data_IF_660133776073
#
_entry.id   IF_660133776073
#
_cell.length_a   1.000
_cell.length_b   1.000
_cell.length_c   1.000
_cell.angle_alpha   90.00
_cell.angle_beta   90.00
_cell.angle_gamma   90.00
#
_symmetry.space_group_name_H-M   'P 1'
#
loop_
_entity.id
_entity.type
_entity.pdbx_description
1 polymer ?
#
# COMPACT_ATOMS: atom_id res chain seq x y z
N UNK A 1 -28.55 -74.88 32.83
CA UNK A 1 -29.42 -74.11 32.18
C UNK A 1 -28.18 -72.74 33.31
N UNK A 2 -27.73 -72.11 32.40
CA UNK A 2 -26.90 -70.80 32.64
C UNK A 2 -27.93 -69.39 33.12
N UNK A 3 -28.10 -68.85 34.18
CA UNK A 3 -29.39 -67.72 34.49
C UNK A 3 -28.33 -66.60 34.29
N UNK A 4 -28.92 -65.84 33.00
CA UNK A 4 -27.96 -64.39 32.38
C UNK A 4 -28.58 -63.85 33.76
N UNK A 5 -27.40 -63.00 34.56
CA UNK A 5 -27.74 -61.82 35.45
C UNK A 5 -27.80 -60.80 34.49
N UNK A 6 -28.26 -60.09 34.54
CA UNK A 6 -28.65 -58.67 34.11
C UNK A 6 -28.65 -57.64 35.58
N UNK A 7 -27.27 -56.46 35.11
CA UNK A 7 -26.69 -55.59 35.97
C UNK A 7 -27.62 -54.45 35.18
N UNK A 8 -27.94 -53.50 36.16
CA UNK A 8 -28.50 -51.99 35.85
C UNK A 8 -26.92 -51.58 36.86
N UNK A 9 -26.21 -50.70 36.34
CA UNK A 9 -25.35 -49.69 36.90
C UNK A 9 -25.93 -48.02 36.14
N UNK A 10 -25.31 -47.53 37.47
CA UNK A 10 -25.66 -45.56 37.39
C UNK A 10 -24.14 -45.31 36.44
N UNK A 11 -24.13 -44.62 35.10
CA UNK A 11 -24.07 -43.89 34.17
C UNK A 11 -22.52 -43.24 34.60
N UNK A 12 -22.29 -42.87 35.86
CA UNK A 12 -21.35 -42.66 36.49
C UNK A 12 -19.74 -43.64 37.18
N UNK A 13 -20.45 -44.77 36.99
CA UNK A 13 -19.50 -46.35 37.39
C UNK A 13 -18.60 -46.60 35.65
N UNK A 14 -19.25 -46.31 34.90
CA UNK A 14 -18.73 -47.07 34.00
C UNK A 14 -17.32 -46.88 32.77
N UNK A 15 -16.92 -45.74 34.02
CA UNK A 15 -15.31 -44.98 34.09
C UNK A 15 -14.16 -46.25 33.60
N UNK A 16 -14.36 -47.66 34.03
CA UNK A 16 -13.94 -48.94 34.19
C UNK A 16 -13.68 -49.30 32.64
N UNK A 17 -15.56 -49.72 31.70
CA UNK A 17 -15.35 -50.31 30.68
C UNK A 17 -14.94 -49.82 29.30
N UNK A 18 -13.96 -48.85 29.47
CA UNK A 18 -14.00 -48.35 28.22
C UNK A 18 -12.26 -47.90 28.08
N UNK A 19 -11.25 -48.42 28.10
CA UNK A 19 -10.01 -47.75 27.55
C UNK A 19 -9.97 -46.95 26.43
N UNK A 20 -8.61 -45.73 27.00
CA UNK A 20 -8.82 -45.00 25.56
C UNK A 20 -8.69 -45.94 23.92
N UNK A 21 -8.36 -47.00 24.17
CA UNK A 21 -7.81 -47.91 22.94
C UNK A 21 -8.92 -48.94 22.42
N UNK A 22 -10.34 -48.66 23.04
CA UNK A 22 -11.63 -49.64 22.36
C UNK A 22 -11.80 -48.57 21.21
N UNK A 23 -11.92 -49.77 19.96
CA UNK A 23 -12.89 -48.73 18.97
C UNK A 23 -14.40 -48.69 18.91
N UNK A 24 -15.00 -49.50 20.05
CA UNK A 24 -16.12 -50.00 20.36
C UNK A 24 -16.62 -48.97 21.49
N UNK A 25 -17.44 -48.48 21.18
CA UNK A 25 -17.75 -47.11 22.40
C UNK A 25 -19.78 -47.64 23.25
N UNK A 26 -20.15 -48.18 22.57
CA UNK A 26 -21.45 -48.59 22.64
C UNK A 26 -22.11 -50.01 22.29
N UNK A 27 -22.87 -50.95 22.45
CA UNK A 27 -23.29 -51.97 21.98
C UNK A 27 -24.94 -51.93 22.86
N UNK A 28 -25.48 -52.24 21.69
CA UNK A 28 -27.14 -51.66 21.69
C UNK A 28 -27.37 -53.21 21.28
N UNK A 29 -28.80 -54.02 21.74
CA UNK A 29 -29.52 -55.21 21.75
C UNK A 29 -29.87 -54.94 20.56
N UNK A 30 -29.99 -55.49 19.31
CA UNK A 30 -31.02 -55.60 18.21
C UNK A 30 -32.82 -55.54 18.52
N UNK A 31 -33.83 -55.00 18.40
CA UNK A 31 -34.94 -54.71 18.94
C UNK A 31 -35.61 -56.68 18.35
N UNK A 32 -34.89 -57.23 17.60
CA UNK A 32 -35.62 -58.38 16.86
C UNK A 32 -34.52 -59.63 17.53
N UNK A 33 -33.80 -59.39 18.52
CA UNK A 33 -33.42 -60.40 19.62
C UNK A 33 -32.49 -61.17 18.95
N UNK A 34 -31.69 -61.02 17.70
CA UNK A 34 -30.86 -61.76 16.83
C UNK A 34 -29.14 -61.70 17.09
N UNK A 35 -29.00 -60.71 18.10
CA UNK A 35 -27.26 -60.31 18.37
C UNK A 35 -27.59 -58.88 18.57
N UNK A 36 -25.58 -58.19 18.84
CA UNK A 36 -25.72 -56.58 19.22
C UNK A 36 -25.26 -56.19 18.10
N UNK A 37 -25.22 -54.19 17.69
CA UNK A 37 -25.10 -53.70 17.18
C UNK A 37 -24.05 -52.82 18.11
N UNK A 38 -22.80 -52.62 17.13
CA UNK A 38 -21.66 -52.07 18.35
C UNK A 38 -21.38 -50.56 17.66
N UNK A 39 -21.80 -49.44 18.26
CA UNK A 39 -21.54 -48.47 17.69
C UNK A 39 -19.68 -47.76 18.00
N UNK A 40 -19.07 -47.95 16.68
CA UNK A 40 -17.96 -47.47 16.39
C UNK A 40 -17.69 -46.05 17.19
N UNK A 41 -16.36 -45.38 17.60
CA UNK A 41 -15.97 -44.48 18.32
C UNK A 41 -15.89 -43.80 17.03
N UNK A 42 -15.63 -43.87 15.83
CA UNK A 42 -15.25 -43.15 14.29
C UNK A 42 -16.67 -42.86 13.90
N UNK A 43 -17.68 -43.79 14.35
CA UNK A 43 -19.14 -42.76 13.67
C UNK A 43 -19.63 -41.91 14.16
N UNK A 44 -19.08 -41.06 15.64
CA UNK A 44 -19.10 -40.10 16.65
C UNK A 44 -18.54 -39.04 15.91
N UNK A 45 -17.32 -38.88 15.50
CA UNK A 45 -16.72 -38.04 15.09
C UNK A 45 -17.77 -37.83 13.34
N UNK A 46 -18.14 -36.45 13.99
CA UNK A 46 -18.65 -35.72 12.14
C UNK A 46 -17.60 -35.94 11.09
N UNK A 47 -17.65 -36.38 9.52
CA UNK A 47 -17.12 -36.38 8.64
C UNK A 47 -16.20 -35.28 8.23
N UNK A 48 -16.98 -34.04 8.64
CA UNK A 48 -16.82 -32.78 8.93
C UNK A 48 -16.21 -31.76 10.04
N UNK A 49 -15.74 -32.85 10.96
CA UNK A 49 -14.69 -31.61 11.92
C UNK A 49 -13.67 -30.92 11.02
N UNK A 50 -13.41 -29.50 10.95
CA UNK A 50 -12.67 -29.20 10.12
C UNK A 50 -10.97 -29.32 10.49
N UNK A 51 -10.32 -29.92 9.78
CA UNK A 51 -9.20 -30.51 10.14
C UNK A 51 -8.02 -29.52 10.52
N UNK A 52 -8.77 -28.43 11.18
CA UNK A 52 -8.11 -27.02 10.89
C UNK A 52 -6.99 -27.12 12.46
N UNK A 53 -5.28 -26.93 12.11
CA UNK A 53 -4.55 -27.53 12.82
C UNK A 53 -4.04 -28.76 13.07
N UNK A 54 -4.18 -29.22 12.36
CA UNK A 54 -3.40 -30.63 12.76
C UNK A 54 -2.03 -30.66 11.98
N UNK A 55 -0.98 -31.08 12.43
CA UNK A 55 0.23 -30.37 12.22
C UNK A 55 0.61 -31.44 11.17
N UNK A 56 0.08 -32.85 11.41
CA UNK A 56 0.33 -33.76 10.26
C UNK A 56 0.21 -33.67 8.83
N UNK A 57 -1.16 -33.19 8.74
CA UNK A 57 -1.53 -32.76 6.99
C UNK A 57 -0.81 -32.16 6.17
N UNK A 58 -0.03 -31.04 6.93
CA UNK A 58 1.05 -29.95 6.20
C UNK A 58 1.84 -31.10 5.84
N UNK A 59 2.14 -30.56 4.00
CA UNK A 59 3.20 -31.42 3.06
C UNK A 59 4.75 -30.90 4.08
N UNK A 60 4.82 -29.99 4.61
CA UNK A 60 6.33 -29.37 4.71
C UNK A 60 7.07 -30.59 5.50
N UNK A 61 8.46 -30.96 5.41
CA UNK A 61 8.76 -31.88 6.27
C UNK A 61 9.51 -31.15 7.24
N UNK A 62 9.60 -30.15 7.77
CA UNK A 62 9.47 -29.28 8.79
C UNK A 62 8.74 -28.71 9.57
N UNK A 63 7.67 -29.72 10.34
CA UNK A 63 6.50 -29.41 10.95
C UNK A 63 6.83 -28.88 12.35
N UNK A 64 7.74 -28.57 12.68
CA UNK A 64 8.26 -27.96 14.17
C UNK A 64 8.23 -26.44 13.83
N UNK A 65 8.82 -25.99 12.49
CA UNK A 65 8.84 -24.75 12.13
C UNK A 65 6.97 -23.72 11.73
N UNK A 66 6.77 -23.29 13.01
CA UNK A 66 5.42 -22.30 12.77
C UNK A 66 5.16 -21.55 11.03
N UNK A 67 6.21 -21.01 11.60
CA UNK A 67 6.27 -19.87 9.70
C UNK A 67 6.13 -20.97 8.75
N UNK A 68 6.74 -21.92 8.73
CA UNK A 68 6.98 -22.98 7.14
C UNK A 68 5.40 -23.07 7.35
N UNK A 69 4.84 -23.62 8.18
CA UNK A 69 3.95 -24.70 8.44
C UNK A 69 2.22 -23.57 8.23
N UNK A 70 2.40 -22.35 8.32
CA UNK A 70 1.47 -21.10 8.17
C UNK A 70 1.41 -20.89 6.85
N UNK A 71 2.77 -21.15 6.33
CA UNK A 71 3.06 -20.44 4.82
C UNK A 71 1.90 -21.22 4.17
N UNK A 72 2.17 -22.42 3.96
CA UNK A 72 1.99 -24.11 3.29
C UNK A 72 0.15 -24.17 3.57
N UNK A 73 -0.22 -23.17 4.69
CA UNK A 73 -1.69 -23.42 4.96
C UNK A 73 -2.38 -21.97 3.94
N UNK A 74 -1.76 -21.10 4.03
CA UNK A 74 -1.77 -19.39 3.24
C UNK A 74 -1.80 -20.13 1.46
N UNK A 75 -1.09 -21.09 1.07
CA UNK A 75 -0.81 -21.11 -0.11
C UNK A 75 -2.47 -22.05 -0.58
N UNK A 76 -2.83 -23.23 0.35
CA UNK A 76 -3.58 -24.28 0.15
C UNK A 76 -5.21 -23.09 -0.01
N UNK A 77 -5.19 -21.91 0.95
CA UNK A 77 -6.89 -21.07 1.05
C UNK A 77 -6.33 -19.98 -0.29
N UNK A 78 -5.23 -20.27 -1.11
CA UNK A 78 -5.38 -19.82 -2.31
C UNK A 78 -5.95 -20.82 -3.66
N UNK A 79 -6.51 -21.89 -3.36
CA UNK A 79 -7.18 -23.06 -3.92
C UNK A 79 -8.23 -23.14 -3.26
N UNK A 80 -8.96 -22.53 -2.43
CA UNK A 80 -10.62 -22.33 -1.75
C UNK A 80 -10.97 -21.39 -3.28
N UNK A 81 -11.69 -21.79 -3.64
CA UNK A 81 -12.52 -20.94 -4.86
C UNK A 81 -13.47 -20.64 -4.29
N UNK A 82 -13.16 -19.00 -4.18
CA UNK A 82 -14.45 -18.10 -4.26
C UNK A 82 -13.74 -16.63 -4.14
N UNK A 83 -13.19 -16.11 -4.83
CA UNK A 83 -13.56 -15.27 -5.81
C UNK A 83 -12.56 -15.06 -6.81
N UNK A 84 -13.10 -15.06 -8.39
CA UNK A 84 -12.88 -15.35 -9.19
C UNK A 84 -12.17 -14.09 -9.99
N UNK A 85 -11.10 -13.47 -9.93
CA UNK A 85 -9.97 -13.19 -10.97
C UNK A 85 -9.93 -13.98 -11.74
N UNK A 86 -10.37 -13.22 -13.45
CA UNK A 86 -10.21 -13.99 -14.42
C UNK A 86 -9.02 -13.86 -15.03
N UNK A 87 -8.20 -13.25 -14.51
CA UNK A 87 -6.26 -13.45 -14.70
C UNK A 87 -5.47 -13.23 -13.45
N UNK A 88 -4.24 -13.19 -13.85
CA UNK A 88 -3.33 -13.11 -12.79
C UNK A 88 -3.14 -11.64 -12.83
N UNK A 89 -3.25 -10.61 -13.50
CA UNK A 89 -3.25 -9.10 -13.97
C UNK A 89 -4.39 -8.56 -12.56
N UNK A 90 -5.71 -9.33 -12.62
CA UNK A 90 -6.87 -8.84 -11.66
C UNK A 90 -6.28 -8.89 -10.38
N UNK A 91 -5.78 -9.89 -10.01
CA UNK A 91 -4.99 -10.21 -8.40
C UNK A 91 -4.01 -8.95 -8.37
N UNK A 92 -2.71 -9.15 -8.80
CA UNK A 92 -2.13 -8.23 -8.72
C UNK A 92 -2.81 -6.56 -8.48
N UNK A 93 -3.65 -6.40 -9.83
CA UNK A 93 -4.56 -5.26 -9.59
C UNK A 93 -5.04 -4.24 -8.48
N UNK A 94 -5.94 -5.76 -7.76
CA UNK A 94 -6.38 -6.03 -6.19
C UNK A 94 -5.38 -5.92 -5.13
N UNK A 95 -4.40 -6.70 -5.12
CA UNK A 95 -3.22 -6.70 -4.22
C UNK A 95 -2.44 -5.20 -4.05
N UNK A 96 -2.09 -4.63 -5.50
CA UNK A 96 -1.70 -2.99 -5.92
C UNK A 96 -2.63 -2.09 -5.30
N UNK A 97 -4.28 -2.23 -5.22
CA UNK A 97 -5.10 -1.25 -5.11
C UNK A 97 -5.47 -1.33 -3.68
N UNK A 98 -5.24 -1.82 -2.49
CA UNK A 98 -5.19 -1.66 -1.08
C UNK A 98 -5.29 -1.98 -0.34
N UNK A 99 -6.23 -3.12 -0.85
CA UNK A 99 -7.03 -4.00 0.24
C UNK A 99 -6.21 -5.06 1.27
N UNK A 100 -5.66 -5.89 0.68
CA UNK A 100 -5.16 -7.14 1.04
C UNK A 100 -3.23 -6.99 0.99
N UNK A 101 -3.12 -6.31 2.10
CA UNK A 101 -1.06 -6.90 2.25
C UNK A 101 -0.90 -7.50 2.33
N UNK A 102 -0.01 -8.83 1.46
CA UNK A 102 0.86 -9.52 1.48
C UNK A 102 1.86 -9.53 2.73
N UNK A 103 2.28 -10.56 4.13
CA UNK A 103 3.14 -10.63 4.34
C UNK A 103 4.20 -10.29 4.48
N UNK A 104 4.59 -10.35 3.13
CA UNK A 104 6.05 -9.73 2.61
C UNK A 104 6.11 -8.22 3.34
N UNK A 105 5.78 -7.91 5.10
CA UNK A 105 5.66 -6.53 5.33
C UNK A 105 6.82 -6.03 5.57
N UNK A 106 8.02 -6.07 4.66
CA UNK A 106 8.92 -5.00 4.92
C UNK A 106 8.45 -3.32 4.66
N UNK A 107 7.77 -2.85 3.33
CA UNK A 107 7.06 -1.62 3.80
C UNK A 107 6.11 -1.65 4.38
N UNK A 108 5.41 -2.28 5.23
CA UNK A 108 4.52 -1.90 6.20
C UNK A 108 4.98 -1.47 6.98
N UNK A 109 5.83 -2.14 7.91
CA UNK A 109 6.56 -1.67 8.96
C UNK A 109 7.47 -0.63 8.87
N UNK A 110 8.24 -0.67 7.52
CA UNK A 110 9.03 0.30 7.53
C UNK A 110 8.30 1.58 7.30
N UNK A 111 7.05 2.06 7.27
CA UNK A 111 6.65 2.85 6.91
C UNK A 111 5.16 3.01 7.63
N UNK A 112 5.55 2.41 9.17
CA UNK A 112 5.15 2.41 10.35
C UNK A 112 5.66 3.21 11.27
N UNK A 113 6.96 3.25 11.02
CA UNK A 113 7.76 3.42 12.29
C UNK A 113 8.95 5.03 11.21
N UNK A 114 8.74 6.12 12.30
CA UNK A 114 9.61 7.32 11.73
C UNK A 114 10.81 7.65 12.79
N UNK A 115 11.61 7.83 12.30
CA UNK A 115 13.25 8.11 13.34
C UNK A 115 13.63 9.34 12.75
N UNK A 116 13.36 10.40 11.71
CA UNK A 116 14.72 11.06 11.27
C UNK A 116 16.15 11.04 11.17
N UNK A 117 16.50 10.36 10.76
CA UNK A 117 18.17 9.93 11.29
C UNK A 117 18.57 10.09 10.01
N UNK A 118 20.14 11.00 9.50
CA UNK A 118 20.71 11.04 8.73
C UNK A 118 21.34 10.13 7.97
N UNK A 119 21.12 9.40 6.89
CA UNK A 119 21.57 8.14 5.96
C UNK A 119 23.06 8.74 5.62
N UNK A 120 23.46 9.73 5.55
CA UNK A 120 24.59 10.59 5.06
C UNK A 120 24.77 11.95 4.12
N UNK A 121 25.56 11.88 3.21
CA UNK A 121 25.39 12.78 2.48
C UNK A 121 25.92 12.14 0.72
N UNK A 122 25.73 10.73 0.51
CA UNK A 122 25.90 9.62 -0.52
C UNK A 122 25.12 8.57 -0.11
N UNK A 123 24.46 8.15 -1.69
CA UNK A 123 23.66 6.74 -1.13
C UNK A 123 25.03 5.79 -0.92
N UNK A 124 24.83 4.63 -0.56
CA UNK A 124 25.26 3.90 -0.65
C UNK A 124 24.82 2.21 -1.21
N UNK A 125 25.60 1.15 -2.25
CA UNK A 125 25.44 0.11 -2.80
C UNK A 125 24.71 -0.82 -1.47
N UNK A 126 24.75 -0.67 -0.24
CA UNK A 126 23.78 -1.63 0.33
C UNK A 126 22.49 -0.92 0.71
N UNK A 127 22.54 0.43 0.84
CA UNK A 127 20.82 0.76 0.49
C UNK A 127 20.05 0.48 -1.07
N UNK A 128 21.08 0.77 -1.25
CA UNK A 128 20.64 0.51 -3.45
C UNK A 128 19.87 -0.62 -3.12
N UNK A 129 20.92 -1.79 -2.48
CA UNK A 129 20.19 -3.83 -2.78
C UNK A 129 19.27 -3.57 -1.54
N UNK A 130 19.00 -2.65 -0.29
CA UNK A 130 18.48 -3.00 0.53
C UNK A 130 16.84 -2.39 -0.27
N UNK A 131 17.20 -1.77 -0.82
CA UNK A 131 15.83 -0.81 -1.92
C UNK A 131 15.38 -1.94 -2.73
N UNK A 132 16.30 -2.74 -3.82
CA UNK A 132 15.75 -3.57 -4.73
C UNK A 132 15.43 -4.90 -4.54
N UNK A 133 16.19 -5.42 -3.12
CA UNK A 133 15.24 -6.56 -2.49
C UNK A 133 14.27 -6.36 -1.48
N UNK A 134 13.45 -5.15 -1.14
CA UNK A 134 12.68 -4.57 -0.81
C UNK A 134 12.71 -4.96 0.77
N UNK A 135 13.52 -5.11 1.38
CA UNK A 135 14.09 -5.12 2.74
C UNK A 135 14.22 -3.40 3.50
N UNK A 136 14.53 -2.63 2.66
CA UNK A 136 14.86 -1.10 2.93
C UNK A 136 15.27 -1.05 4.82
N UNK A 137 16.54 -2.25 4.66
CA UNK A 137 17.37 -2.45 5.87
C UNK A 137 17.77 -1.45 6.09
N UNK A 138 17.76 -0.66 7.60
CA UNK A 138 17.90 0.39 8.14
C UNK A 138 17.93 1.83 7.56
N UNK A 139 16.45 1.76 6.85
CA UNK A 139 15.83 2.90 6.85
C UNK A 139 14.48 3.42 7.30
N UNK A 140 14.27 4.27 7.54
CA UNK A 140 12.97 4.37 8.02
C UNK A 140 12.07 5.50 7.38
N UNK A 141 10.64 5.89 7.41
CA UNK A 141 9.99 7.04 7.31
C UNK A 141 10.50 8.07 8.16
N UNK A 142 10.85 9.39 7.17
CA UNK A 142 11.48 10.90 7.97
C UNK A 142 13.24 10.68 8.45
N UNK A 143 13.74 9.33 8.05
CA UNK A 143 15.36 9.54 7.47
C UNK A 143 15.93 10.23 6.19
N UNK A 144 16.70 10.31 6.28
CA UNK A 144 17.16 11.48 5.11
C UNK A 144 18.30 11.37 4.53
N UNK A 145 18.99 11.69 3.32
CA UNK A 145 20.19 12.28 2.69
C UNK A 145 20.13 13.23 2.79
N UNK A 146 21.26 14.64 2.36
CA UNK A 146 21.61 15.63 2.78
C UNK A 146 23.07 16.02 2.06
N UNK A 147 23.12 17.22 1.58
CA UNK A 147 24.07 17.71 0.65
C UNK A 147 24.11 19.56 1.34
N UNK A 148 25.17 20.17 0.93
CA UNK A 148 24.81 21.43 1.26
C UNK A 148 23.90 22.19 0.61
N UNK A 149 23.25 21.99 -0.56
CA UNK A 149 22.06 22.19 -0.97
C UNK A 149 20.71 21.81 -0.64
N UNK A 150 20.18 20.81 -0.16
CA UNK A 150 19.13 19.89 -0.55
C UNK A 150 18.97 18.92 0.54
N UNK A 151 18.06 18.46 1.12
CA UNK A 151 17.64 17.51 2.10
C UNK A 151 16.65 16.63 1.34
N UNK A 152 16.78 15.49 1.06
CA UNK A 152 16.08 14.30 0.78
C UNK A 152 15.81 13.71 1.85
N UNK A 153 14.45 13.64 2.46
CA UNK A 153 13.26 12.94 3.54
C UNK A 153 12.89 11.54 2.68
N UNK A 154 12.68 10.56 3.48
CA UNK A 154 12.02 9.08 3.23
C UNK A 154 10.29 9.31 3.22
N UNK A 155 9.59 9.58 2.10
CA UNK A 155 8.31 10.04 2.82
C UNK A 155 7.08 8.60 2.68
N UNK A 156 7.82 7.27 1.84
CA UNK A 156 7.39 6.45 1.97
C UNK A 156 8.23 5.27 1.13
N UNK A 157 7.83 4.36 1.76
CA UNK A 157 8.02 2.91 1.05
C UNK A 157 7.00 2.08 0.54
N UNK A 158 7.02 2.25 -1.15
CA UNK A 158 6.27 1.21 -2.10
C UNK A 158 5.13 1.70 -2.19
N UNK A 159 5.08 2.99 -2.98
CA UNK A 159 3.94 3.74 -2.72
C UNK A 159 2.83 3.46 -4.00
N UNK A 160 4.05 3.61 -5.25
CA UNK A 160 3.12 3.30 -6.36
C UNK A 160 2.72 1.71 -6.57
N UNK A 161 1.98 0.91 -7.29
CA UNK A 161 1.37 0.14 -7.63
C UNK A 161 2.39 -0.65 -8.76
N UNK A 162 3.62 -0.53 -8.50
CA UNK A 162 5.02 -1.08 -9.50
C UNK A 162 5.04 -2.42 -8.94
N UNK A 163 5.81 -2.97 -10.32
CA UNK A 163 6.26 -4.76 -9.62
C UNK A 163 7.44 -4.30 -8.66
N UNK A 164 8.86 -3.70 -9.25
CA UNK A 164 9.72 -3.27 -8.76
C UNK A 164 9.72 -1.82 -7.53
N UNK A 165 10.40 -2.87 -6.04
CA UNK A 165 10.43 -1.76 -4.89
C UNK A 165 11.50 -0.47 -4.98
N UNK A 166 10.34 0.52 -4.52
CA UNK A 166 11.47 2.10 -4.34
C UNK A 166 10.80 3.02 -3.40
N UNK A 167 11.48 4.20 -3.51
CA UNK A 167 11.73 5.07 -2.10
C UNK A 167 10.96 6.10 -2.68
N UNK A 168 9.74 6.22 -2.31
CA UNK A 168 9.91 8.07 -2.20
C UNK A 168 10.25 8.99 -1.33
N UNK A 169 10.61 9.81 -2.16
CA UNK A 169 11.17 11.08 -1.49
C UNK A 169 10.63 12.46 -1.91
N UNK A 170 10.78 13.26 -0.98
CA UNK A 170 10.44 14.96 -0.64
C UNK A 170 11.80 15.64 -0.43
N UNK A 171 11.79 16.33 -1.31
CA UNK A 171 13.08 17.01 -1.21
C UNK A 171 12.91 18.41 -0.57
N UNK A 172 13.30 19.12 0.23
CA UNK A 172 13.33 19.99 0.73
C UNK A 172 13.83 21.16 0.30
N UNK A 173 13.10 22.17 -0.56
CA UNK A 173 13.21 23.61 -0.87
C UNK A 173 14.62 23.61 -1.53
N UNK A 174 14.54 23.07 -3.00
CA UNK A 174 15.68 23.39 -4.25
C UNK A 174 15.94 24.44 -4.38
N UNK A 175 16.54 25.43 -4.69
CA UNK A 175 17.35 26.51 -4.55
C UNK A 175 16.42 26.95 -6.02
N UNK A 176 15.46 28.59 -5.77
CA UNK A 176 15.07 29.04 -6.68
C UNK A 176 13.52 28.90 -6.55
N UNK A 177 12.69 30.02 -7.13
CA UNK A 177 11.17 30.03 -7.13
C UNK A 177 10.75 30.09 -8.49
N UNK A 178 9.02 29.50 -8.66
CA UNK A 178 9.17 29.36 -10.15
C UNK A 178 6.81 30.08 -9.86
N UNK A 179 7.08 30.40 -10.78
CA UNK A 179 5.03 30.43 -11.60
C UNK A 179 4.84 29.30 -11.51
N UNK A 180 3.57 29.31 -11.28
CA UNK A 180 2.29 27.94 -12.12
C UNK A 180 2.20 27.86 -13.20
N UNK A 181 2.15 29.51 -13.77
CA UNK A 181 1.96 29.36 -15.18
C UNK A 181 2.29 28.49 -16.51
N UNK A 182 1.48 28.62 -17.43
CA UNK A 182 1.60 27.58 -18.11
C UNK A 182 2.63 27.69 -19.10
N UNK A 183 3.94 27.03 -19.50
CA UNK A 183 5.03 27.50 -20.33
C UNK A 183 4.45 27.78 -21.80
N UNK A 184 3.71 27.38 -22.47
CA UNK A 184 3.68 27.51 -23.82
C UNK A 184 1.63 27.79 -23.41
N UNK A 185 1.05 28.86 -24.83
CA UNK A 185 -0.09 29.61 -24.65
C UNK A 185 -0.08 29.21 -26.31
N UNK A 186 -0.48 28.06 -26.70
CA UNK A 186 -0.56 27.35 -27.77
C UNK A 186 -2.18 27.40 -28.56
N UNK A 187 -2.44 28.30 -28.99
CA UNK A 187 -3.95 28.24 -29.76
C UNK A 187 -4.09 26.58 -30.60
N UNK A 188 -3.72 25.54 -29.62
CA UNK A 188 -4.79 24.10 -30.41
C UNK A 188 -5.84 24.15 -30.96
N UNK A 189 -6.37 24.48 -32.44
CA UNK A 189 -6.85 24.31 -33.29
C UNK A 189 -8.00 22.88 -32.73
N UNK A 190 -9.11 22.78 -32.03
CA UNK A 190 -9.84 21.91 -31.47
C UNK A 190 -9.90 22.51 -29.75
N UNK A 191 -9.96 22.95 -29.50
CA UNK A 191 -9.68 23.50 -27.85
C UNK A 191 -9.96 24.92 -28.07
N UNK A 192 -11.15 24.74 -27.16
CA UNK A 192 -12.28 25.96 -27.38
C UNK A 192 -11.31 27.00 -26.21
N UNK A 193 -10.54 26.61 -25.22
CA UNK A 193 -9.95 27.22 -24.15
C UNK A 193 -8.07 26.00 -24.07
N UNK A 194 -7.39 27.28 -23.31
CA UNK A 194 -5.73 27.03 -22.99
C UNK A 194 -5.85 26.25 -22.36
N UNK A 195 -5.52 24.90 -21.96
CA UNK A 195 -5.32 23.97 -20.86
C UNK A 195 -4.29 24.65 -19.83
N UNK A 196 -4.77 24.12 -18.72
CA UNK A 196 -4.41 25.86 -17.31
C UNK A 196 -3.76 24.44 -16.07
N UNK A 197 -3.13 23.07 -16.45
CA UNK A 197 -3.23 22.07 -15.17
C UNK A 197 -1.50 21.97 -14.94
N UNK A 198 -0.89 21.70 -13.90
CA UNK A 198 0.51 21.00 -14.32
C UNK A 198 1.12 20.54 -15.20
N UNK A 199 -0.02 19.61 -16.02
CA UNK A 199 0.86 19.12 -16.91
C UNK A 199 1.41 19.70 -17.54
N UNK A 200 1.29 21.06 -17.73
CA UNK A 200 1.72 22.33 -18.78
C UNK A 200 2.52 23.43 -17.77
N UNK A 201 2.84 23.48 -16.79
CA UNK A 201 2.85 24.21 -16.35
C UNK A 201 4.68 24.67 -16.24
N UNK A 202 5.03 25.99 -15.85
CA UNK A 202 6.83 26.15 -15.78
C UNK A 202 7.27 25.43 -14.48
N UNK A 203 5.99 25.04 -13.53
CA UNK A 203 6.27 24.03 -12.05
C UNK A 203 7.66 22.49 -12.83
N UNK A 204 6.23 21.77 -13.58
CA UNK A 204 6.68 20.54 -14.19
C UNK A 204 7.81 21.12 -14.82
N UNK A 205 7.97 22.13 -15.47
CA UNK A 205 9.30 21.86 -16.43
C UNK A 205 10.46 22.24 -15.96
N UNK A 206 10.54 23.10 -14.73
CA UNK A 206 11.71 23.41 -13.47
C UNK A 206 11.92 21.52 -13.19
N UNK A 207 10.81 20.94 -12.63
CA UNK A 207 10.97 19.92 -12.04
C UNK A 207 11.68 18.98 -12.82
N UNK A 208 11.16 18.51 -14.21
CA UNK A 208 11.41 17.63 -15.05
C UNK A 208 13.47 17.88 -15.71
N UNK A 209 13.22 19.35 -16.11
CA UNK A 209 14.46 20.07 -16.39
C UNK A 209 15.67 20.27 -15.86
N UNK A 210 15.04 20.96 -14.85
CA UNK A 210 16.22 21.35 -13.94
C UNK A 210 17.01 20.69 -12.55
N UNK A 211 15.52 20.67 -12.26
CA UNK A 211 15.92 20.06 -10.99
C UNK A 211 16.36 18.56 -11.21
N UNK A 212 15.59 17.81 -11.96
CA UNK A 212 16.27 16.65 -12.02
C UNK A 212 17.43 16.36 -12.32
N UNK A 213 18.10 17.05 -12.93
CA UNK A 213 19.39 17.23 -13.73
C UNK A 213 20.40 17.22 -12.23
N UNK A 214 19.84 18.15 -10.97
CA UNK A 214 20.84 19.01 -9.96
C UNK A 214 20.12 17.92 -8.42
N UNK A 215 19.87 16.65 -8.58
CA UNK A 215 19.71 15.70 -7.60
C UNK A 215 21.16 15.61 -7.31
N UNK A 216 20.99 15.58 -6.19
CA UNK A 216 22.71 15.36 -5.28
C UNK A 216 22.24 13.67 -4.54
N UNK A 217 23.37 14.10 -3.62
CA UNK A 217 23.46 12.43 -2.84
C UNK A 217 23.87 11.17 -3.75
N UNK A 218 24.25 11.72 -4.80
CA UNK A 218 24.16 10.16 -5.80
C UNK A 218 22.68 9.51 -6.27
N UNK A 219 21.45 10.08 -5.82
CA UNK A 219 20.32 9.59 -6.03
C UNK A 219 19.64 9.84 -7.36
N UNK A 220 20.45 10.64 -7.89
CA UNK A 220 20.30 10.92 -9.60
C UNK A 220 20.16 9.87 -10.10
N UNK A 221 21.57 8.85 -9.88
CA UNK A 221 21.88 7.68 -10.36
C UNK A 221 20.71 6.62 -10.52
N UNK A 222 19.62 6.21 -9.33
CA UNK A 222 18.87 5.21 -9.07
C UNK A 222 17.34 5.85 -9.43
N UNK A 223 17.13 6.94 -10.10
CA UNK A 223 15.67 7.70 -10.48
C UNK A 223 14.84 6.47 -11.29
N UNK A 224 13.98 5.87 -10.33
CA UNK A 224 12.42 5.12 -10.80
C UNK A 224 11.16 5.55 -11.58
N UNK A 225 11.13 5.85 -12.94
CA UNK A 225 10.19 6.22 -13.11
C UNK A 225 9.05 5.38 -13.08
N UNK A 226 7.80 5.85 -12.66
CA UNK A 226 6.34 5.62 -12.01
C UNK A 226 5.32 6.26 -13.07
N UNK A 227 4.31 5.67 -13.29
CA UNK A 227 3.04 5.87 -14.20
C UNK A 227 1.84 6.61 -12.47
N UNK A 228 1.74 7.93 -12.94
CA UNK A 228 0.73 8.85 -11.89
C UNK A 228 0.19 9.38 -12.88
N UNK A 229 -1.59 10.21 -12.78
CA UNK A 229 -2.22 10.91 -12.76
C UNK A 229 -1.65 12.30 -12.46
N UNK A 230 -1.39 13.48 -12.91
CA UNK A 230 -1.42 14.67 -12.88
C UNK A 230 -2.20 15.60 -13.18
N UNK A 231 -2.57 16.84 -13.04
CA UNK A 231 -4.06 17.64 -12.90
C UNK A 231 -3.65 18.51 -14.85
N UNK A 232 -4.40 18.37 -15.58
CA UNK A 232 -4.13 18.73 -16.86
C UNK A 232 -4.92 20.01 -17.22
N UNK A 233 -6.13 19.68 -16.73
CA UNK A 233 -7.19 21.25 -16.89
C UNK A 233 -8.36 21.43 -16.04
N UNK A 234 -9.13 22.58 -15.85
CA UNK A 234 -10.46 22.51 -15.58
C UNK A 234 -11.28 22.61 -16.58
N UNK A 235 -12.86 21.99 -16.19
CA UNK A 235 -13.65 21.95 -17.25
C UNK A 235 -14.60 21.88 -16.53
N UNK A 236 -15.68 23.09 -17.20
CA UNK A 236 -16.78 23.21 -16.83
C UNK A 236 -17.85 22.38 -17.11
N UNK A 237 -19.07 21.79 -16.52
CA UNK A 237 -19.76 20.98 -17.15
C UNK A 237 -21.40 21.04 -16.57
N UNK A 238 -22.64 22.00 -17.00
CA UNK A 238 -23.84 22.02 -16.15
C UNK A 238 -23.85 22.29 -15.35
N UNK A 239 -22.68 23.31 -15.18
CA UNK A 239 -22.48 24.78 -13.68
C UNK A 239 -21.78 24.08 -12.55
N UNK A 240 -21.25 22.85 -12.99
CA UNK A 240 -19.92 22.01 -11.84
C UNK A 240 -19.10 22.27 -12.78
N UNK A 241 -17.50 22.26 -11.91
CA UNK A 241 -16.19 22.29 -11.95
C UNK A 241 -15.78 21.25 -11.64
N UNK A 242 -15.01 20.31 -12.45
CA UNK A 242 -13.75 19.34 -12.54
C UNK A 242 -12.66 19.69 -13.22
N UNK A 243 -12.06 19.02 -12.34
CA UNK A 243 -10.60 18.82 -12.98
C UNK A 243 -10.13 17.77 -13.60
N UNK A 244 -9.15 17.84 -14.74
CA UNK A 244 -9.02 16.73 -15.76
C UNK A 244 -7.29 16.17 -15.37
N UNK A 245 -7.57 14.92 -15.89
CA UNK A 245 -6.17 14.77 -15.41
C UNK A 245 -5.59 13.99 -16.68
N UNK A 246 -4.00 14.08 -16.70
CA UNK A 246 -3.62 13.10 -17.46
C UNK A 246 -2.53 11.81 -17.18
N UNK A 247 -2.24 11.09 -17.47
CA UNK A 247 -1.46 9.76 -17.10
C UNK A 247 0.15 10.32 -17.55
N UNK A 248 0.94 10.50 -16.57
CA UNK A 248 2.58 10.59 -17.16
C UNK A 248 2.76 9.75 -16.59
N UNK A 249 4.37 9.33 -17.10
CA UNK A 249 5.74 8.63 -16.62
C UNK A 249 6.93 9.30 -16.06
N UNK A 250 6.74 9.59 -14.86
CA UNK A 250 8.14 10.42 -14.36
C UNK A 250 8.89 9.88 -13.24
N UNK A 251 9.97 10.33 -12.64
CA UNK A 251 10.36 10.03 -11.39
C UNK A 251 10.95 10.90 -10.51
N UNK A 252 9.81 12.01 -11.07
CA UNK A 252 10.05 13.49 -10.31
C UNK A 252 9.25 14.48 -10.96
N UNK A 253 8.18 14.69 -9.79
CA UNK A 253 7.32 15.92 -9.61
C UNK A 253 6.62 16.57 -8.49
N UNK A 254 6.23 17.47 -8.81
CA UNK A 254 5.29 18.31 -7.67
C UNK A 254 4.39 17.37 -6.78
N UNK A 255 4.07 17.39 -5.44
CA UNK A 255 3.28 16.59 -4.28
C UNK A 255 1.82 16.96 -4.52
N UNK A 256 0.62 15.96 -4.25
CA UNK A 256 -0.20 16.60 -4.51
C UNK A 256 -0.78 17.19 -3.21
N UNK A 257 -2.22 17.68 -2.99
CA UNK A 257 -2.95 17.83 -1.45
C UNK A 257 -3.07 16.25 -1.12
N UNK A 258 -3.82 15.34 -1.85
CA UNK A 258 -3.64 14.24 -0.87
C UNK A 258 -2.82 13.41 -0.76
N UNK A 259 -1.80 13.47 -1.48
CA UNK A 259 -0.33 12.64 -0.87
C UNK A 259 -0.19 13.38 0.57
N UNK A 260 -0.35 14.80 0.55
CA UNK A 260 -0.15 15.92 1.85
C UNK A 260 -1.04 15.10 2.97
N UNK A 261 -2.63 15.10 2.75
CA UNK A 261 -3.35 15.16 3.38
C UNK A 261 -4.18 13.53 3.78
N UNK A 262 -3.76 12.91 2.64
CA UNK A 262 -4.84 11.56 2.47
C UNK A 262 -6.42 12.58 1.91
N UNK A 263 -6.68 13.14 1.69
CA UNK A 263 -8.22 13.74 1.47
C UNK A 263 -7.85 14.40 0.34
N UNK A 264 -8.97 14.26 -0.84
CA UNK A 264 -9.32 14.41 -1.90
C UNK A 264 -9.81 16.00 -1.94
N UNK A 265 -8.85 17.21 -2.96
CA UNK A 265 -9.39 18.27 -2.10
C UNK A 265 -10.73 19.04 -2.61
N UNK A 266 -11.13 18.18 -3.76
CA UNK A 266 -12.53 18.42 -4.49
C UNK A 266 -13.04 17.62 -4.18
N UNK A 267 -14.47 17.84 -4.20
CA UNK A 267 -15.29 16.23 -4.55
C UNK A 267 -16.12 16.46 -5.64
N UNK A 268 -15.69 15.64 -6.97
CA UNK A 268 -16.30 15.69 -8.00
C UNK A 268 -15.91 14.31 -8.90
N UNK A 269 -16.19 13.69 -9.07
CA UNK A 269 -16.33 12.27 -10.15
C UNK A 269 -14.49 12.37 -10.77
N UNK A 270 -13.52 12.28 -9.38
CA UNK A 270 -12.19 12.47 -9.38
C UNK A 270 -12.12 10.66 -9.70
N UNK A 271 -11.70 9.97 -11.06
CA UNK A 271 -10.95 8.89 -10.96
C UNK A 271 -9.74 9.15 -10.37
N UNK A 272 -9.19 9.90 -10.16
CA UNK A 272 -7.93 9.70 -8.83
C UNK A 272 -8.77 9.24 -7.61
N UNK A 273 -9.55 8.99 -7.43
CA UNK A 273 -9.97 8.22 -6.47
C UNK A 273 -9.08 6.73 -6.27
N UNK A 274 -9.02 6.30 -7.43
CA UNK A 274 -7.87 5.46 -7.64
C UNK A 274 -5.72 5.38 -6.37
N UNK A 275 -6.56 5.35 -5.46
CA UNK A 275 -5.17 4.49 -4.80
C UNK A 275 -4.36 5.64 -3.87
N UNK A 276 -4.20 6.83 -4.27
CA UNK A 276 -2.75 7.39 -3.58
C UNK A 276 -3.39 7.69 -1.97
N UNK A 277 -2.88 7.21 -1.18
CA UNK A 277 -3.05 7.19 0.21
C UNK A 277 -1.60 8.29 0.77
N UNK A 278 -1.83 8.90 1.88
CA UNK A 278 -1.51 10.18 2.34
C UNK A 278 -0.06 9.59 2.45
N UNK A 279 1.02 9.95 2.28
CA UNK A 279 2.36 9.57 2.27
C UNK A 279 2.88 8.67 3.92
N UNK A 280 3.12 8.42 4.12
CA UNK A 280 3.26 8.10 5.79
C UNK A 280 4.13 8.94 6.33
N UNK A 281 5.31 9.86 5.88
CA UNK A 281 6.02 10.96 6.41
C UNK A 281 4.78 12.11 7.27
N UNK A 282 3.66 12.11 6.53
CA UNK A 282 2.59 13.50 6.68
C UNK A 282 1.79 12.61 7.58
N UNK A 283 1.73 11.44 8.05
CA UNK A 283 1.03 10.63 8.86
C UNK A 283 1.47 10.34 10.13
N UNK A 284 2.57 10.62 10.04
CA UNK A 284 3.47 10.20 11.15
C UNK A 284 3.96 12.13 12.07
N UNK A 285 4.59 13.25 11.26
CA UNK A 285 4.99 13.82 11.17
C UNK A 285 3.93 15.11 10.47
N UNK A 286 3.27 15.27 10.78
CA UNK A 286 2.18 16.26 10.03
C UNK A 286 2.97 18.08 10.21
N UNK A 287 3.48 18.01 11.21
CA UNK A 287 4.26 19.30 11.00
C UNK A 287 5.49 19.67 9.42
N UNK A 288 5.85 18.43 9.39
CA UNK A 288 6.62 17.93 7.83
C UNK A 288 5.87 19.26 7.02
N UNK A 289 4.55 19.35 6.77
CA UNK A 289 3.50 19.83 5.75
C UNK A 289 4.26 21.48 5.86
N UNK A 290 3.83 21.75 7.48
CA UNK A 290 4.25 22.99 7.42
C UNK A 290 5.99 23.68 7.26
N UNK A 291 6.11 24.20 6.31
CA UNK A 291 7.19 25.25 6.00
C UNK A 291 7.33 26.47 6.21
N UNK A 292 8.87 26.49 5.97
CA UNK A 292 8.94 28.19 6.00
C UNK A 292 8.96 28.76 5.22
N UNK A 293 8.84 27.96 3.65
CA UNK A 293 8.50 28.69 2.67
C UNK A 293 7.43 28.30 2.47
N UNK A 294 6.30 29.10 1.24
CA UNK A 294 5.36 28.92 0.66
C UNK A 294 5.66 28.21 -0.98
N UNK A 295 5.14 26.67 -0.99
CA UNK A 295 5.66 26.12 -2.24
C UNK A 295 4.35 25.60 -2.84
N UNK A 296 4.28 25.45 -4.30
CA UNK A 296 3.33 24.96 -5.13
C UNK A 296 2.91 23.45 -5.01
N UNK A 297 1.96 22.63 -5.28
CA UNK A 297 1.27 21.18 -5.54
C UNK A 297 0.98 21.59 -6.90
N UNK A 298 0.68 20.23 -6.79
CA UNK A 298 0.11 19.95 -8.67
C UNK A 298 -1.56 20.55 -9.16
N UNK A 299 -1.87 20.56 -7.91
CA UNK A 299 -3.33 20.45 -7.98
C UNK A 299 -3.71 22.38 -8.43
N UNK A 300 -4.60 22.51 -9.18
CA UNK A 300 -5.08 23.88 -9.40
C UNK A 300 -6.91 23.63 -9.35
N UNK A 301 -7.08 25.24 -8.69
CA UNK A 301 -8.36 25.77 -8.60
C UNK A 301 -9.37 26.58 -9.70
N UNK A 302 -8.84 26.81 -10.53
CA UNK A 302 -9.33 27.58 -11.71
C UNK A 302 -8.12 28.28 -12.62
N UNK A 303 -8.52 28.80 -13.24
CA UNK A 303 -7.86 29.04 -14.61
C UNK A 303 -6.70 29.84 -14.34
N UNK A 304 -7.06 31.28 -13.11
CA UNK A 304 -5.53 31.84 -12.91
C UNK A 304 -4.93 31.85 -11.53
N UNK A 305 -5.26 29.99 -11.25
CA UNK A 305 -5.59 29.64 -9.27
C UNK A 305 -4.89 28.52 -9.08
N UNK A 306 -3.81 28.25 -8.69
CA UNK A 306 -3.27 27.10 -8.29
C UNK A 306 -2.96 26.89 -6.93
N UNK A 307 -2.53 25.77 -6.24
CA UNK A 307 -2.81 25.05 -4.84
C UNK A 307 -1.21 25.46 -4.28
N UNK A 308 -0.87 26.34 -2.98
CA UNK A 308 -0.02 26.41 -2.74
C UNK A 308 0.19 26.06 -1.56
N UNK A 309 1.34 25.42 -0.74
CA UNK A 309 0.82 25.23 0.88
C UNK A 309 1.55 26.11 1.44
N UNK A 310 0.93 26.81 2.43
CA UNK A 310 2.05 28.18 2.94
C UNK A 310 1.04 27.58 4.74
N UNK A 311 2.62 27.92 5.17
CA UNK A 311 2.72 27.23 6.61
C UNK A 311 1.86 26.10 7.01
N UNK A 312 1.49 25.38 6.03
CA UNK A 312 0.43 24.07 6.26
C UNK A 312 -0.90 24.36 6.38
N UNK A 313 -1.05 25.72 5.87
CA UNK A 313 -2.67 26.23 5.00
C UNK A 313 -2.52 25.44 3.29
N UNK A 314 -3.45 25.20 2.83
CA UNK A 314 -3.94 25.31 1.14
C UNK A 314 -4.49 26.36 1.01
N UNK A 315 -3.74 27.53 0.02
CA UNK A 315 -4.30 28.51 -0.16
C UNK A 315 -5.46 28.25 -1.55
N UNK A 316 -6.56 28.31 -1.47
CA UNK A 316 -7.25 28.31 -2.31
C UNK A 316 -7.57 29.91 -3.49
N UNK A 317 -6.70 30.68 -3.14
CA UNK A 317 -6.69 31.75 -3.70
C UNK A 317 -5.50 32.30 -4.97
N UNK A 318 -3.96 31.34 -4.71
CA UNK A 318 -3.10 31.97 -5.03
C UNK A 318 -2.87 32.30 -6.49
N UNK A 319 -2.60 33.56 -7.25
CA UNK A 319 -2.22 33.31 -8.35
C UNK A 319 -1.05 32.63 -8.75
N UNK A 320 -1.18 31.94 -10.55
CA UNK A 320 -0.58 31.34 -11.02
C UNK A 320 0.63 32.30 -10.95
N UNK A 321 0.99 33.68 -11.29
CA UNK A 321 1.89 34.66 -11.61
C UNK A 321 2.58 34.78 -10.35
N UNK A 322 2.25 34.08 -9.38
CA UNK A 322 2.54 34.39 -7.96
C UNK A 322 4.02 33.59 -8.38
N UNK A 323 5.40 33.86 -7.24
CA UNK A 323 6.54 32.85 -7.69
C UNK A 323 6.75 32.37 -6.19
N UNK A 324 6.72 31.16 -5.98
CA UNK A 324 6.45 30.28 -4.88
C UNK A 324 7.89 29.36 -4.87
N UNK A 325 8.22 28.30 -3.94
CA UNK A 325 9.21 27.34 -4.01
C UNK A 325 8.71 26.30 -4.82
N UNK A 326 9.25 25.24 -5.36
CA UNK A 326 8.83 23.65 -5.26
C UNK A 326 9.35 22.92 -4.17
N UNK A 327 8.72 22.32 -4.10
CA UNK A 327 8.72 20.92 -3.14
C UNK A 327 9.16 19.61 -3.84
N UNK A 328 9.89 19.17 -4.49
CA UNK A 328 9.55 17.55 -5.91
C UNK A 328 9.23 16.70 -4.81
N UNK A 329 8.81 15.78 -5.30
CA UNK A 329 8.62 14.54 -4.68
C UNK A 329 9.86 13.79 -5.92
N UNK A 330 10.77 12.71 -5.16
CA UNK A 330 12.01 12.03 -6.54
C UNK A 330 11.38 10.89 -5.91
N UNK A 331 11.53 9.70 -6.82
CA UNK A 331 11.21 8.43 -6.91
C UNK A 331 12.72 7.36 -7.18
N UNK A 332 12.84 6.73 -6.33
CA UNK A 332 14.27 6.10 -6.70
C UNK A 332 14.03 4.33 -6.31
N UNK A 333 14.69 3.65 -7.04
CA UNK A 333 14.15 2.19 -6.82
C UNK A 333 15.63 1.48 -7.41
#
# INVERSE_FOLDING_TARGET
MSVLSIQTRRIDGLTEATTAEDEDLLLIRKADGTGTRNIKKKNLIPKTVDKVGDMNLLRTSRKDLVTLAINELYFDLSDVKRISFQTHEDLQYVMGSGYLYSPDQACGNHNALYRRRGLGTLIRDEQIKAIREGTFRDMYVGDCWSDERNTYTIANFDYFPIKDHHVVLICDFPEGKTKFDTYERPKTEGFTRKPVGYLYSVVRKYIEGEFKQNIGCGLKNYLKDVRFPVTCDLVTQKEDKYYTYNWITSSVFAPTVEMLTGVPYLSGNDDRNYNFAQLALFRHNRRAIMTEKTYWLDNIISDDGAIACERGYFSFSSSKRNEYAVRPIIVIG
#
